data_IF_619055937741
#
_entry.id   IF_619055937741
#
_cell.length_a   1.000
_cell.length_b   1.000
_cell.length_c   1.000
_cell.angle_alpha   90.00
_cell.angle_beta   90.00
_cell.angle_gamma   90.00
#
_symmetry.space_group_name_H-M   'P 1'
#
loop_
_entity.id
_entity.type
_entity.pdbx_description
1 polymer ?
#
# COMPACT_ATOMS: atom_id res chain seq x y z
N UNK A 1 -5.55 17.56 -6.77
CA UNK A 1 -5.39 17.16 -8.24
C UNK A 1 -6.76 17.50 -9.19
N UNK A 2 -6.66 17.86 -9.91
CA UNK A 2 -7.21 18.06 -11.10
C UNK A 2 -8.26 17.01 -11.36
N UNK A 3 -9.47 16.72 -11.49
CA UNK A 3 -10.50 15.45 -12.10
C UNK A 3 -10.88 15.86 -13.14
N UNK A 4 -10.02 16.59 -14.15
CA UNK A 4 -10.47 17.77 -15.01
C UNK A 4 -10.17 16.41 -16.63
N UNK A 5 -9.21 15.26 -16.49
CA UNK A 5 -8.87 14.83 -17.04
C UNK A 5 -9.98 13.72 -17.16
N UNK A 6 -11.18 12.77 -16.24
CA UNK A 6 -11.42 11.72 -16.36
C UNK A 6 -13.06 12.22 -17.03
N UNK A 7 -12.72 11.18 -18.18
CA UNK A 7 -14.12 11.34 -19.38
C UNK A 7 -15.29 10.48 -18.54
N UNK A 8 -14.94 9.59 -17.66
CA UNK A 8 -16.32 9.18 -16.74
C UNK A 8 -16.42 7.83 -17.65
N UNK A 9 -15.42 7.07 -18.38
CA UNK A 9 -15.97 6.00 -19.42
C UNK A 9 -16.40 4.84 -18.92
N UNK A 10 -16.07 4.61 -17.66
CA UNK A 10 -16.34 3.22 -16.93
C UNK A 10 -15.15 1.90 -17.07
N UNK A 11 -14.10 2.28 -18.09
CA UNK A 11 -12.82 1.50 -18.27
C UNK A 11 -12.43 1.00 -17.21
N UNK A 12 -11.85 1.89 -16.03
CA UNK A 12 -11.65 1.46 -14.94
C UNK A 12 -12.69 0.62 -13.88
N UNK A 13 -13.59 1.09 -14.07
CA UNK A 13 -14.62 0.38 -13.27
C UNK A 13 -14.76 -1.01 -13.73
N UNK A 14 -15.06 -1.19 -15.23
CA UNK A 14 -15.22 -2.77 -15.65
C UNK A 14 -13.80 -3.48 -15.43
N UNK A 15 -12.95 -3.35 -14.70
CA UNK A 15 -11.59 -3.80 -14.54
C UNK A 15 -11.53 -4.09 -13.20
N UNK A 16 -12.07 -3.27 -12.22
CA UNK A 16 -11.70 -2.92 -10.86
C UNK A 16 -12.82 -3.63 -9.98
N UNK A 17 -12.90 -5.12 -9.15
CA UNK A 17 -14.08 -5.35 -8.20
C UNK A 17 -14.06 -4.57 -7.40
N UNK A 18 -13.04 -3.69 -6.52
CA UNK A 18 -13.73 -2.75 -5.81
C UNK A 18 -14.36 -1.22 -6.57
N UNK A 19 -13.73 -0.84 -7.42
CA UNK A 19 -14.55 0.41 -8.04
C UNK A 19 -15.85 -0.04 -8.53
N UNK A 20 -16.23 -1.87 -9.24
CA UNK A 20 -17.65 -2.33 -9.98
C UNK A 20 -18.44 -2.08 -8.17
N UNK A 21 -17.97 -2.41 -7.23
CA UNK A 21 -18.55 -2.94 -6.50
C UNK A 21 -19.38 -1.71 -5.63
N UNK A 22 -18.94 -0.29 -5.80
CA UNK A 22 -19.06 0.86 -5.23
C UNK A 22 -20.06 1.72 -6.43
N UNK A 23 -20.03 1.16 -7.78
CA UNK A 23 -20.41 1.39 -8.79
C UNK A 23 -19.59 3.53 -9.14
N UNK A 24 -18.58 3.44 -9.14
CA UNK A 24 -17.52 4.37 -9.07
C UNK A 24 -16.57 3.84 -10.24
N UNK A 25 -15.97 5.00 -10.56
CA UNK A 25 -14.43 5.72 -11.37
C UNK A 25 -13.50 5.88 -10.68
N UNK A 26 -12.07 6.09 -11.10
CA UNK A 26 -11.41 6.45 -10.72
C UNK A 26 -11.26 7.96 -10.40
N UNK A 27 -12.12 8.94 -11.41
CA UNK A 27 -12.77 10.19 -11.16
C UNK A 27 -13.45 10.77 -9.71
N UNK A 28 -14.16 9.54 -9.87
CA UNK A 28 -15.30 9.77 -8.53
C UNK A 28 -14.56 9.35 -7.06
N UNK A 29 -13.78 8.29 -7.58
CA UNK A 29 -13.04 8.15 -6.25
C UNK A 29 -12.08 9.33 -5.59
N UNK A 30 -11.64 10.37 -6.32
CA UNK A 30 -10.73 11.50 -5.86
C UNK A 30 -11.55 12.11 -4.85
N UNK A 31 -12.86 12.14 -4.96
CA UNK A 31 -14.04 12.61 -3.78
C UNK A 31 -14.42 11.68 -2.72
N UNK A 32 -14.09 10.36 -2.98
CA UNK A 32 -14.23 9.30 -1.73
C UNK A 32 -13.00 9.28 -1.23
N UNK A 33 -12.97 9.69 -0.36
CA UNK A 33 -11.80 9.33 1.29
C UNK A 33 -12.28 8.53 1.81
N UNK A 34 -13.23 8.24 2.01
CA UNK A 34 -13.67 6.83 3.08
C UNK A 34 -13.66 5.92 2.26
N UNK A 35 -13.16 5.93 0.68
CA UNK A 35 -12.99 4.58 0.06
C UNK A 35 -11.54 3.89 0.15
N UNK A 36 -10.61 4.96 0.43
CA UNK A 36 -9.47 5.20 -0.20
C UNK A 36 -8.01 4.40 0.21
N UNK A 37 -8.85 2.97 1.40
CA UNK A 37 -7.83 2.08 1.92
C UNK A 37 -8.98 0.93 1.75
N UNK A 38 -9.71 0.87 0.79
CA UNK A 38 -10.08 0.02 -0.13
C UNK A 38 -9.50 -0.85 -1.41
N UNK A 39 -8.74 -0.14 -1.38
CA UNK A 39 -7.66 0.22 -2.67
C UNK A 39 -6.40 -0.50 -2.12
N UNK A 40 -6.71 -1.89 -3.41
CA UNK A 40 -5.37 -2.62 -3.42
C UNK A 40 -3.78 -1.85 -4.01
N UNK A 41 -4.60 -0.69 -4.41
CA UNK A 41 -2.94 -0.48 -5.42
C UNK A 41 -2.44 -1.37 -6.47
N UNK A 42 -3.35 -1.78 -7.11
CA UNK A 42 -2.69 -2.90 -7.71
C UNK A 42 -2.03 -2.19 -9.14
N UNK A 43 -2.61 -1.07 -9.70
CA UNK A 43 -2.64 -0.16 -10.99
C UNK A 43 -3.60 -0.55 -12.08
N UNK A 44 -4.66 -1.80 -11.93
CA UNK A 44 -5.18 -2.09 -13.52
C UNK A 44 -6.04 -0.60 -13.61
N UNK A 45 -6.22 0.42 -12.51
CA UNK A 45 -7.10 1.37 -13.18
C UNK A 45 -6.09 2.41 -14.14
N UNK A 46 -4.82 2.05 -13.95
CA UNK A 46 -4.02 3.02 -14.68
C UNK A 46 -3.79 2.49 -15.99
N UNK A 47 -3.57 1.63 -16.41
CA UNK A 47 -3.00 0.43 -16.83
C UNK A 47 -4.16 0.48 -18.40
N UNK A 48 -5.41 0.69 -17.75
CA UNK A 48 -6.92 0.57 -19.03
C UNK A 48 -7.69 1.59 -19.31
N UNK A 49 -6.81 3.19 -18.14
CA UNK A 49 -7.45 4.01 -18.61
C UNK A 49 -7.25 4.65 -19.72
N UNK A 50 -7.84 4.96 -21.12
CA UNK A 50 -7.41 5.92 -22.05
C UNK A 50 -6.79 6.96 -22.34
N UNK A 51 -7.06 7.99 -21.16
CA UNK A 51 -6.66 9.38 -20.48
C UNK A 51 -5.40 9.14 -19.91
N UNK A 52 -4.99 7.84 -19.33
CA UNK A 52 -3.38 7.39 -19.02
C UNK A 52 -3.55 8.50 -17.60
N UNK A 53 -4.59 8.25 -16.88
CA UNK A 53 -4.64 8.82 -15.63
C UNK A 53 -4.23 7.65 -14.76
N UNK A 54 -3.15 8.37 -14.13
CA UNK A 54 -2.42 7.51 -12.68
C UNK A 54 -3.26 6.98 -11.62
N UNK A 55 -4.27 6.38 -11.63
CA UNK A 55 -5.26 6.19 -10.48
C UNK A 55 -4.20 5.39 -9.33
N UNK A 56 -3.41 4.99 -9.77
CA UNK A 56 -2.53 4.33 -8.34
C UNK A 56 -2.14 5.18 -7.72
N UNK A 57 -0.92 6.25 -8.61
CA UNK A 57 -0.59 7.37 -7.74
C UNK A 57 -1.41 8.04 -7.30
N UNK A 58 -2.84 8.25 -7.60
CA UNK A 58 -3.59 9.41 -6.93
C UNK A 58 -4.19 8.96 -6.14
N UNK A 59 -4.24 7.43 -5.66
CA UNK A 59 -4.55 6.80 -4.16
C UNK A 59 -3.80 6.96 -3.48
N UNK A 60 -2.18 6.77 -3.51
CA UNK A 60 -1.22 6.81 -2.88
C UNK A 60 -1.18 8.54 -2.24
N UNK A 61 -1.25 9.14 -3.10
CA UNK A 61 -1.70 10.76 -2.90
C UNK A 61 -2.12 11.50 -1.65
N UNK A 62 -3.25 11.06 -2.05
CA UNK A 62 -4.41 11.14 -1.44
C UNK A 62 -4.25 10.54 0.43
N UNK A 63 -4.45 9.26 0.21
CA UNK A 63 -3.59 9.18 1.34
C UNK A 63 -2.76 9.67 2.27
N UNK A 64 -1.58 10.16 1.53
CA UNK A 64 -0.51 10.71 1.99
C UNK A 64 -1.05 11.87 2.55
N UNK A 65 -1.56 12.33 1.52
CA UNK A 65 -2.37 14.07 2.08
C UNK A 65 -3.35 13.21 3.26
N UNK A 66 -4.36 12.69 3.53
CA UNK A 66 -5.11 12.39 4.82
C UNK A 66 -4.16 12.18 5.67
N UNK A 67 -3.37 11.24 5.95
CA UNK A 67 -2.41 10.83 7.10
C UNK A 67 -1.90 12.43 7.25
N UNK A 68 -1.17 13.39 6.40
CA UNK A 68 -0.53 14.73 6.85
C UNK A 68 -1.37 15.55 7.70
N UNK A 69 -2.83 16.15 7.24
CA UNK A 69 -4.10 16.81 7.90
C UNK A 69 -4.11 15.78 8.69
N UNK A 70 -4.43 14.81 8.92
CA UNK A 70 -4.47 14.00 10.80
C UNK A 70 -3.58 14.18 11.53
N UNK A 71 -2.82 15.09 11.12
CA UNK A 71 -1.49 15.02 12.20
C UNK A 71 -0.28 13.83 12.20
N UNK A 72 -0.15 13.11 11.33
CA UNK A 72 0.51 11.85 10.76
C UNK A 72 0.03 10.91 11.61
N UNK A 73 -1.21 10.74 11.03
CA UNK A 73 -2.05 9.75 12.05
C UNK A 73 -2.71 9.03 11.06
N UNK A 74 -3.31 7.52 10.92
CA UNK A 74 -4.34 6.58 10.19
C UNK A 74 -5.70 7.42 10.91
N UNK A 75 -6.40 8.00 9.55
CA UNK A 75 -7.85 8.67 10.18
C UNK A 75 -8.76 6.99 10.15
N UNK A 76 -8.73 6.27 8.95
CA UNK A 76 -9.14 4.73 8.76
C UNK A 76 -9.28 4.23 10.35
N UNK A 77 -10.13 3.42 11.01
CA UNK A 77 -10.32 2.68 11.99
C UNK A 77 -9.38 1.09 11.71
N UNK A 78 -9.54 0.58 12.88
CA UNK A 78 -9.65 -0.80 12.20
C UNK A 78 -7.85 -1.10 12.29
N UNK A 79 -6.52 -0.41 12.12
CA UNK A 79 -5.38 -0.44 11.84
C UNK A 79 -4.33 -0.33 12.90
N UNK A 80 -4.94 0.55 14.11
CA UNK A 80 -4.03 0.52 15.45
C UNK A 80 -3.49 -0.58 15.67
N UNK A 81 -3.75 -1.79 15.61
CA UNK A 81 -2.98 -3.23 15.74
C UNK A 81 -1.97 -3.32 14.90
N UNK A 82 -2.12 -3.16 14.05
CA UNK A 82 -1.16 -3.28 12.68
C UNK A 82 0.10 -2.13 12.89
N UNK A 83 -0.44 -1.30 12.87
CA UNK A 83 0.56 0.29 13.55
C UNK A 83 1.45 -0.42 14.60
N UNK A 84 0.80 -0.66 15.79
CA UNK A 84 1.60 -1.19 17.13
C UNK A 84 2.55 -2.13 17.10
N UNK A 85 2.29 -3.41 16.02
CA UNK A 85 2.84 -4.45 16.00
C UNK A 85 3.75 -3.86 14.96
N UNK A 86 4.00 -3.31 14.09
CA UNK A 86 4.88 -2.69 13.24
C UNK A 86 6.25 -1.76 13.70
N UNK A 87 5.61 -1.24 15.12
CA UNK A 87 6.23 -0.28 15.90
C UNK A 87 7.17 -1.13 16.52
N UNK A 88 6.36 -1.89 17.35
CA UNK A 88 7.42 -2.72 18.19
C UNK A 88 7.64 -4.38 17.82
N UNK A 89 7.62 -4.34 16.33
CA UNK A 89 8.18 -5.37 16.29
C UNK A 89 9.65 -5.68 16.05
N UNK A 90 10.13 -7.00 16.74
CA UNK A 90 11.01 -7.69 17.30
C UNK A 90 12.55 -7.28 16.61
N UNK A 91 11.77 -7.45 14.79
CA UNK A 91 13.05 -7.79 13.74
C UNK A 91 13.26 -5.93 13.25
N UNK A 92 12.68 -5.05 13.75
CA UNK A 92 12.81 -3.90 12.56
C UNK A 92 14.19 -3.24 12.69
N UNK A 93 14.56 -3.50 13.62
CA UNK A 93 16.39 -2.75 13.90
C UNK A 93 17.69 -3.81 13.40
N UNK A 94 17.36 -4.78 12.13
CA UNK A 94 18.68 -5.50 11.89
C UNK A 94 19.04 -4.72 10.59
N UNK A 95 19.16 -3.32 11.27
CA UNK A 95 20.12 -2.41 10.11
C UNK A 95 21.39 -2.62 10.59
N UNK A 96 21.64 -3.75 9.77
CA UNK A 96 23.55 -3.95 9.67
C UNK A 96 23.78 -3.24 8.98
N UNK A 97 24.44 -1.99 8.94
CA UNK A 97 25.23 -1.24 8.40
C UNK A 97 25.42 -1.72 6.45
N UNK A 98 26.24 -1.01 5.99
CA UNK A 98 26.63 -1.23 4.59
C UNK A 98 26.94 -2.85 4.05
N UNK A 99 25.46 -3.34 3.96
CA UNK A 99 25.73 -4.73 3.15
C UNK A 99 25.46 -4.72 1.85
N UNK A 100 25.92 -5.42 0.72
CA UNK A 100 25.80 -5.44 -0.48
C UNK A 100 24.32 -6.07 -1.23
N UNK A 101 23.93 -6.90 0.15
CA UNK A 101 22.73 -7.76 -0.26
C UNK A 101 21.65 -7.67 1.23
N UNK A 102 20.50 -7.58 0.89
CA UNK A 102 19.47 -7.24 1.92
C UNK A 102 18.34 -8.38 1.72
N UNK A 103 18.56 -9.03 2.94
CA UNK A 103 17.22 -10.20 3.28
C UNK A 103 15.86 -9.26 3.17
N UNK A 104 14.49 -9.78 2.35
CA UNK A 104 13.50 -9.66 3.24
C UNK A 104 12.86 -10.78 2.92
N UNK A 105 12.67 -11.24 4.24
CA UNK A 105 11.80 -12.73 5.02
C UNK A 105 10.71 -12.45 5.18
N UNK A 106 9.86 -11.23 4.85
CA UNK A 106 8.49 -10.80 4.76
C UNK A 106 7.80 -10.77 6.60
N UNK A 107 6.65 -11.05 6.54
CA UNK A 107 6.03 -10.80 7.64
C UNK A 107 5.97 -11.99 8.36
N UNK A 108 5.70 -12.56 8.15
CA UNK A 108 5.56 -14.33 8.26
C UNK A 108 6.33 -15.61 8.32
N UNK A 109 7.62 -15.10 8.07
CA UNK A 109 8.48 -15.78 8.22
C UNK A 109 9.42 -15.86 10.03
N UNK A 110 9.69 -14.25 10.29
CA UNK A 110 10.43 -13.74 11.37
C UNK A 110 9.15 -13.99 12.61
N UNK A 111 8.04 -14.44 12.16
CA UNK A 111 6.96 -14.09 13.02
C UNK A 111 6.62 -15.90 13.66
N UNK A 112 6.53 -16.61 12.84
CA UNK A 112 6.06 -17.97 12.53
C UNK A 112 7.66 -18.99 13.35
N UNK A 113 8.55 -18.44 12.07
CA UNK A 113 9.69 -19.52 12.60
C UNK A 113 11.15 -18.40 12.70
N UNK A 114 11.13 -17.62 14.02
CA UNK A 114 11.82 -16.47 14.32
C UNK A 114 13.51 -17.67 14.12
N UNK A 115 13.30 -18.85 14.83
CA UNK A 115 15.23 -19.14 14.85
C UNK A 115 15.39 -20.15 13.25
N UNK A 116 14.50 -20.58 12.42
CA UNK A 116 14.72 -20.67 11.10
C UNK A 116 15.06 -19.27 10.20
N UNK A 117 14.44 -17.97 10.64
CA UNK A 117 15.38 -16.99 10.12
C UNK A 117 16.13 -16.37 10.25
N UNK A 118 16.84 -16.67 12.00
CA UNK A 118 18.54 -16.17 12.14
C UNK A 118 19.38 -17.27 11.75
N UNK A 119 18.88 -18.71 11.51
CA UNK A 119 20.27 -19.51 10.48
C UNK A 119 19.77 -19.23 8.95
N UNK A 120 19.30 -18.79 8.55
CA UNK A 120 19.08 -18.25 7.20
C UNK A 120 19.92 -17.12 7.03
N UNK A 121 19.61 -16.10 8.40
CA UNK A 121 20.57 -14.91 7.85
C UNK A 121 22.20 -14.99 8.16
N UNK A 122 22.12 -16.24 9.63
CA UNK A 122 23.69 -16.47 9.46
C UNK A 122 24.14 -17.30 8.15
N UNK A 123 23.71 -18.08 7.57
CA UNK A 123 23.76 -18.67 6.28
C UNK A 123 24.02 -17.84 5.36
N UNK A 124 23.46 -16.87 5.04
CA UNK A 124 23.75 -15.84 4.07
C UNK A 124 24.95 -14.77 4.29
N UNK A 125 25.16 -14.29 5.93
CA UNK A 125 26.40 -13.93 6.06
C UNK A 125 27.86 -14.91 5.81
N UNK A 126 28.09 -16.04 5.82
CA UNK A 126 28.96 -16.94 5.69
C UNK A 126 29.38 -17.19 4.06
N UNK A 127 28.29 -16.77 3.29
CA UNK A 127 28.38 -17.01 1.85
C UNK A 127 28.92 -15.74 1.13
#
# INVERSE_FOLDING_TARGET
MDNKACTHCGACRANCRFLEKYGIDIGDLAEREDLLYHCFLCGECTAVCPERIDGRQMVIDMRRRQVKENGNKLKASGYEMLIKEKENYIFKNYKNGNTKSVLFPGCNFPSFYPETTKYLVQKLQEA
#
